data_IF_901104890919
#
_entry.id   IF_901104890919
#
_cell.length_a   1.000
_cell.length_b   1.000
_cell.length_c   1.000
_cell.angle_alpha   90.00
_cell.angle_beta   90.00
_cell.angle_gamma   90.00
#
_symmetry.space_group_name_H-M   'P 1'
#
loop_
_entity.id
_entity.type
_entity.pdbx_description
1 polymer ?
#
# COMPACT_ATOMS: atom_id res chain seq x y z
N UNK A 1 8.74 -24.66 6.60
CA UNK A 1 8.44 -22.90 7.45
C UNK A 1 6.24 -23.32 7.31
N UNK A 2 5.93 -23.02 8.66
CA UNK A 2 4.64 -22.83 8.57
C UNK A 2 4.37 -21.74 7.97
N UNK A 3 3.09 -21.14 7.14
CA UNK A 3 2.48 -19.92 7.10
C UNK A 3 2.10 -18.88 7.96
N UNK A 4 1.70 -19.62 8.91
CA UNK A 4 1.08 -19.39 10.17
C UNK A 4 1.68 -18.73 11.40
N UNK A 5 3.01 -18.74 11.35
CA UNK A 5 4.22 -18.89 12.21
C UNK A 5 3.96 -17.38 12.80
N UNK A 6 3.73 -16.24 12.10
CA UNK A 6 3.48 -15.05 12.69
C UNK A 6 2.23 -14.79 13.38
N UNK A 7 1.39 -15.28 12.75
CA UNK A 7 -0.32 -15.20 13.31
C UNK A 7 -0.28 -16.42 15.11
N UNK A 8 0.43 -17.23 14.62
CA UNK A 8 0.79 -18.03 15.66
C UNK A 8 1.71 -17.89 16.89
N UNK A 9 2.11 -16.70 16.78
CA UNK A 9 3.71 -16.29 17.60
C UNK A 9 2.48 -15.10 18.12
N UNK A 10 1.95 -14.25 17.72
CA UNK A 10 0.86 -13.56 18.12
C UNK A 10 0.01 -13.99 18.95
N UNK A 11 -0.90 -14.88 18.29
CA UNK A 11 -1.75 -15.66 18.78
C UNK A 11 -1.05 -16.15 20.68
N UNK A 12 0.40 -15.91 20.77
CA UNK A 12 0.14 -16.85 21.63
C UNK A 12 1.01 -15.99 22.90
N UNK A 13 0.88 -14.78 22.31
CA UNK A 13 1.36 -13.44 23.11
C UNK A 13 -0.29 -12.78 23.72
N UNK A 14 -1.53 -13.68 22.95
CA UNK A 14 -2.80 -12.93 23.56
C UNK A 14 -3.58 -12.18 22.46
N UNK A 15 -2.57 -11.63 21.09
CA UNK A 15 -3.61 -11.05 19.99
C UNK A 15 -4.74 -11.88 19.89
N UNK A 16 -5.76 -11.23 19.31
CA UNK A 16 -7.05 -12.22 19.26
C UNK A 16 -7.26 -11.87 16.79
N UNK A 17 -7.51 -10.24 17.12
CA UNK A 17 -7.26 -9.77 15.88
C UNK A 17 -6.24 -9.73 15.33
N UNK A 18 -5.60 -10.29 14.30
CA UNK A 18 -4.34 -9.97 13.30
C UNK A 18 -4.84 -9.71 11.93
N UNK A 19 -4.03 -8.41 11.48
CA UNK A 19 -4.34 -8.39 9.97
C UNK A 19 -3.23 -8.14 9.44
N UNK A 20 -2.98 -8.97 7.89
CA UNK A 20 -2.48 -8.76 7.10
C UNK A 20 -2.15 -8.02 6.26
N UNK A 21 -1.24 -6.88 5.74
CA UNK A 21 -1.69 -6.11 4.95
C UNK A 21 -0.38 -5.94 4.02
N UNK A 22 -0.56 -5.60 2.66
CA UNK A 22 0.13 -5.74 1.36
C UNK A 22 -0.49 -5.31 0.35
N UNK A 23 0.75 -4.45 -0.61
CA UNK A 23 0.33 -3.43 -1.24
C UNK A 23 0.77 -4.40 -3.33
N UNK A 24 -0.06 -3.94 -3.68
CA UNK A 24 -0.33 -3.71 -5.41
C UNK A 24 0.15 -2.42 -5.89
N UNK A 25 1.22 -2.71 -7.07
CA UNK A 25 1.13 -1.43 -8.14
C UNK A 25 2.29 -0.61 -7.89
N UNK A 26 3.48 -0.91 -6.66
CA UNK A 26 4.37 -0.04 -7.01
C UNK A 26 5.29 0.46 -8.77
N UNK A 27 5.80 -0.39 -9.01
CA UNK A 27 6.42 -0.29 -10.30
C UNK A 27 5.80 0.17 -11.70
N UNK A 28 4.46 -0.22 -11.76
CA UNK A 28 4.01 0.74 -13.41
C UNK A 28 4.49 2.17 -12.96
N UNK A 29 4.05 2.31 -14.52
CA UNK A 29 4.26 3.80 -15.24
C UNK A 29 2.51 4.32 -14.95
N UNK A 30 1.52 3.61 -14.39
CA UNK A 30 0.54 4.21 -14.84
C UNK A 30 -1.04 3.52 -14.06
N UNK A 31 -1.81 4.38 -13.05
CA UNK A 31 -2.74 3.65 -12.39
C UNK A 31 -2.13 3.78 -10.55
N UNK A 32 -2.99 3.51 -10.11
CA UNK A 32 -2.84 3.53 -8.42
C UNK A 32 -2.01 2.87 -7.36
N UNK A 33 -1.53 3.34 -6.52
CA UNK A 33 -1.12 2.09 -5.70
C UNK A 33 -2.58 1.19 -4.67
N UNK A 34 -2.55 -0.09 -5.01
CA UNK A 34 -3.92 -0.39 -3.58
C UNK A 34 -3.25 -1.29 -2.95
N UNK A 35 -3.40 -0.76 -1.83
CA UNK A 35 -3.53 -1.92 -0.39
C UNK A 35 -4.45 -2.44 -0.21
N UNK A 36 -4.42 -3.83 0.62
CA UNK A 36 -5.52 -4.24 1.44
C UNK A 36 -5.13 -4.50 2.90
N UNK A 37 -5.58 -5.13 3.64
CA UNK A 37 -5.87 -5.01 4.99
C UNK A 37 -6.89 -6.45 5.16
N UNK A 38 -6.43 -7.55 5.74
CA UNK A 38 -6.81 -9.03 5.44
C UNK A 38 -6.74 -9.84 6.84
N UNK A 39 -8.13 -9.60 8.07
CA UNK A 39 -8.25 -10.20 9.13
C UNK A 39 -8.63 -11.78 8.64
N UNK A 40 -8.11 -12.48 8.79
CA UNK A 40 -8.38 -14.36 8.59
C UNK A 40 -9.05 -14.93 10.07
N UNK A 41 -10.31 -15.52 10.37
CA UNK A 41 -9.61 -16.43 11.52
C UNK A 41 -9.42 -17.37 12.29
N UNK A 42 -9.15 -17.31 13.21
CA UNK A 42 -7.81 -18.53 13.99
C UNK A 42 -8.05 -19.39 13.24
N UNK A 43 -6.52 -19.91 12.66
CA UNK A 43 -6.74 -21.74 12.00
C UNK A 43 -7.39 -21.65 10.71
N UNK A 44 -7.55 -20.63 10.18
CA UNK A 44 -8.18 -20.04 8.71
C UNK A 44 -7.14 -21.00 7.78
N UNK A 45 -7.96 -21.73 6.88
CA UNK A 45 -7.02 -22.35 5.86
C UNK A 45 -7.85 -22.93 4.53
N UNK A 46 -6.75 -21.64 3.73
CA UNK A 46 -7.51 -21.82 1.99
C UNK A 46 -6.26 -22.12 1.35
N UNK A 47 -6.51 -23.26 0.40
CA UNK A 47 -5.23 -23.87 -0.16
C UNK A 47 -5.38 -23.05 -1.56
N UNK A 48 -3.81 -22.32 -1.83
CA UNK A 48 -3.86 -21.60 -2.74
C UNK A 48 -3.49 -20.66 -2.51
N UNK A 49 -3.30 -19.96 -0.98
CA UNK A 49 -2.74 -18.39 -0.20
C UNK A 49 -1.66 -18.63 -0.25
N UNK A 50 -1.24 -18.28 -1.43
CA UNK A 50 0.43 -18.29 -1.75
C UNK A 50 0.81 -16.42 -2.16
N UNK A 51 2.20 -16.27 -2.60
CA UNK A 51 2.56 -14.93 -3.37
C UNK A 51 1.84 -15.34 -4.97
N UNK A 52 0.90 -13.87 -4.28
CA UNK A 52 -0.01 -13.13 -5.35
C UNK A 52 0.90 -13.29 -7.23
N UNK A 53 2.05 -13.53 -7.07
CA UNK A 53 2.92 -13.48 -8.32
C UNK A 53 3.16 -14.82 -8.38
N UNK A 54 2.76 -15.81 -7.97
CA UNK A 54 2.92 -17.24 -8.47
C UNK A 54 1.80 -17.91 -8.95
N UNK A 55 0.31 -17.11 -8.19
CA UNK A 55 -0.91 -17.87 -8.98
C UNK A 55 -0.79 -17.34 -10.14
N UNK A 56 -1.59 -17.90 -10.78
CA UNK A 56 -2.12 -18.16 -12.44
C UNK A 56 -3.18 -17.05 -12.11
N UNK A 57 -3.49 -15.63 -13.17
CA UNK A 57 -5.11 -14.97 -12.90
C UNK A 57 -5.92 -15.42 -12.35
N UNK A 58 -6.57 -16.74 -13.35
CA UNK A 58 -7.46 -17.66 -12.93
C UNK A 58 -7.60 -17.93 -11.65
N UNK A 59 -7.05 -18.49 -11.37
CA UNK A 59 -6.48 -19.22 -9.48
C UNK A 59 -6.86 -18.20 -8.81
N UNK A 60 -6.32 -17.03 -8.24
CA UNK A 60 -5.94 -15.70 -8.00
C UNK A 60 -7.41 -15.19 -7.96
N UNK A 61 -8.28 -14.99 -9.26
CA UNK A 61 -9.58 -14.48 -8.89
C UNK A 61 -10.51 -15.47 -8.10
N UNK A 62 -10.38 -16.93 -8.29
CA UNK A 62 -10.90 -17.74 -6.96
C UNK A 62 -10.49 -17.83 -5.89
N UNK A 63 -8.88 -17.90 -5.71
CA UNK A 63 -9.28 -17.20 -3.68
C UNK A 63 -10.05 -15.98 -3.74
N UNK A 64 -9.81 -14.64 -4.84
CA UNK A 64 -10.11 -13.25 -4.52
C UNK A 64 -11.79 -13.30 -3.86
N UNK A 65 -12.44 -14.32 -5.00
CA UNK A 65 -13.64 -14.57 -4.84
C UNK A 65 -14.36 -15.06 -3.18
N UNK A 66 -13.55 -16.01 -2.97
CA UNK A 66 -13.70 -16.96 -1.87
C UNK A 66 -13.23 -15.86 -0.69
N UNK A 67 -12.16 -15.16 -0.22
CA UNK A 67 -11.51 -14.30 0.35
C UNK A 67 -12.70 -13.20 0.73
N UNK A 68 -13.13 -12.34 -0.69
CA UNK A 68 -14.14 -11.64 -0.37
C UNK A 68 -15.86 -11.88 -0.13
N UNK A 69 -16.28 -13.53 -0.32
CA UNK A 69 -17.53 -13.64 0.00
C UNK A 69 -17.98 -14.53 1.04
N UNK A 70 -16.66 -14.88 1.93
CA UNK A 70 -16.82 -15.44 3.28
C UNK A 70 -16.84 -14.66 4.04
N UNK A 71 -17.79 -14.50 4.73
CA UNK A 71 -18.06 -13.74 6.19
C UNK A 71 -17.80 -13.70 7.34
N UNK A 72 -16.72 -14.73 7.12
CA UNK A 72 -15.78 -14.80 8.55
C UNK A 72 -14.18 -13.97 8.07
N UNK A 73 -14.23 -13.18 7.21
CA UNK A 73 -13.11 -12.85 6.17
C UNK A 73 -13.58 -11.37 6.63
N UNK A 74 -12.47 -9.88 7.37
CA UNK A 74 -12.68 -9.21 7.51
C UNK A 74 -11.76 -8.63 6.31
N UNK A 75 -11.53 -7.83 5.78
CA UNK A 75 -10.90 -6.85 4.31
C UNK A 75 -11.13 -5.68 4.69
N UNK A 76 -10.28 -4.82 4.45
CA UNK A 76 -10.11 -3.26 3.88
C UNK A 76 -9.23 -2.83 3.09
N UNK A 77 -10.29 -1.94 2.12
CA UNK A 77 -8.95 -1.70 0.37
C UNK A 77 -8.50 -0.10 0.66
N UNK A 78 -7.52 0.31 0.51
CA UNK A 78 -6.55 1.69 0.45
C UNK A 78 -6.33 1.87 -1.06
N UNK A 79 -6.71 2.88 -1.68
CA UNK A 79 -6.44 3.19 -2.54
C UNK A 79 -5.81 4.67 -3.31
N UNK A 80 -4.31 5.38 -3.66
CA UNK A 80 -3.77 5.74 -3.84
C UNK A 80 -3.56 6.12 -5.58
N UNK A 81 -4.13 7.10 -5.85
CA UNK A 81 -4.35 7.45 -7.24
C UNK A 81 -2.92 8.08 -7.82
N UNK A 82 -2.18 7.97 -8.79
CA UNK A 82 -1.30 8.81 -9.69
C UNK A 82 -0.86 10.09 -9.39
N UNK A 83 -2.01 11.32 -9.00
CA UNK A 83 -1.34 12.50 -8.72
C UNK A 83 -0.93 12.56 -7.42
N UNK A 84 -1.49 12.03 -6.34
CA UNK A 84 -0.93 11.71 -5.22
C UNK A 84 0.21 11.08 -5.00
N UNK A 85 0.39 9.94 -5.89
CA UNK A 85 1.82 9.40 -6.01
C UNK A 85 2.82 10.34 -6.66
N UNK A 86 2.51 10.85 -7.45
CA UNK A 86 3.44 12.42 -8.05
C UNK A 86 3.57 13.44 -7.24
N UNK A 87 2.78 13.52 -6.38
CA UNK A 87 3.28 14.69 -4.77
C UNK A 87 4.27 14.54 -3.77
N UNK A 88 3.78 12.83 -3.58
CA UNK A 88 4.42 12.86 -2.01
C UNK A 88 5.32 11.02 -2.16
N UNK A 89 5.75 11.28 -3.35
CA UNK A 89 6.47 9.91 -3.93
C UNK A 89 6.07 8.16 -3.89
N UNK A 90 6.20 7.52 -3.90
CA UNK A 90 5.81 6.19 -4.16
C UNK A 90 6.34 5.71 -2.75
N UNK A 91 6.90 5.84 -1.73
CA UNK A 91 7.16 4.76 -0.98
C UNK A 91 5.93 5.63 0.22
N UNK A 92 6.42 6.67 0.25
CA UNK A 92 4.83 7.38 0.99
C UNK A 92 3.43 7.00 0.76
N UNK A 93 2.74 7.32 -0.87
CA UNK A 93 1.80 6.79 -0.96
C UNK A 93 1.78 5.58 -1.05
N UNK A 94 2.47 4.33 -0.90
CA UNK A 94 2.05 2.77 -1.06
C UNK A 94 2.09 2.86 0.74
N UNK A 95 2.73 3.60 1.75
CA UNK A 95 2.03 3.12 2.87
C UNK A 95 1.06 4.03 3.67
N UNK A 96 0.67 5.01 2.68
CA UNK A 96 -0.54 6.13 3.00
C UNK A 96 -1.60 5.22 2.28
N UNK A 97 -1.49 4.62 1.24
CA UNK A 97 -2.55 3.16 0.75
C UNK A 97 -2.72 1.79 2.16
N UNK A 98 -1.54 1.80 2.36
CA UNK A 98 -1.76 0.41 3.48
C UNK A 98 -2.98 1.41 4.73
N UNK A 99 -2.35 2.51 5.22
CA UNK A 99 -2.98 3.17 6.45
C UNK A 99 -4.89 3.72 5.56
N UNK A 100 -4.73 3.59 4.34
CA UNK A 100 -6.49 3.59 4.00
C UNK A 100 -6.61 2.14 4.43
N UNK A 101 -5.95 1.24 3.87
CA UNK A 101 -6.81 -0.19 3.87
C UNK A 101 -7.17 -0.67 5.61
N UNK A 102 -6.01 -0.26 6.57
CA UNK A 102 -6.16 -0.88 7.89
C UNK A 102 -7.48 0.14 8.39
N UNK A 103 -7.62 1.37 7.90
CA UNK A 103 -9.05 2.44 8.31
C UNK A 103 -10.06 2.00 7.64
N UNK A 104 -10.37 1.25 6.67
CA UNK A 104 -11.14 0.31 6.17
C UNK A 104 -11.74 -0.47 6.81
N UNK A 105 -10.98 -1.18 7.34
CA UNK A 105 -11.47 -2.43 8.55
C UNK A 105 -13.21 -2.24 9.28
N UNK A 106 -13.62 -3.21 9.29
CA UNK A 106 -14.87 -2.92 10.03
C UNK A 106 -14.62 -3.30 11.45
N UNK A 107 -14.12 -4.19 11.54
CA UNK A 107 -13.01 -3.97 13.16
C UNK A 107 -11.81 -3.21 13.15
N UNK A 108 -11.40 -2.69 14.10
CA UNK A 108 -10.05 -2.52 14.96
C UNK A 108 -9.15 -3.47 14.94
N UNK A 109 -8.19 -4.46 14.40
CA UNK A 109 -7.20 -5.46 14.60
C UNK A 109 -6.06 -5.23 15.81
N UNK A 110 -5.93 -6.15 16.70
CA UNK A 110 -5.04 -5.89 18.15
C UNK A 110 -3.84 -6.43 17.27
N UNK A 111 -3.47 -6.31 16.27
CA UNK A 111 -1.86 -6.48 15.93
C UNK A 111 -1.83 -6.77 13.86
N UNK A 112 -1.01 -5.95 13.78
CA UNK A 112 -0.48 -5.55 12.35
C UNK A 112 0.72 -6.25 11.74
N UNK A 113 0.17 -7.56 10.40
CA UNK A 113 1.58 -7.74 9.84
C UNK A 113 1.62 -7.50 8.62
N UNK A 114 2.61 -6.59 8.45
CA UNK A 114 2.76 -5.45 7.00
C UNK A 114 3.69 -6.36 6.09
N UNK A 115 3.70 -6.44 4.99
CA UNK A 115 4.86 -6.94 4.28
C UNK A 115 5.90 -5.64 4.04
N UNK A 116 7.02 -6.16 3.69
CA UNK A 116 8.35 -5.58 3.68
C UNK A 116 9.10 -4.97 4.69
N UNK A 117 9.68 -3.50 5.05
CA UNK A 117 10.54 -3.67 5.92
C UNK A 117 10.24 -2.03 6.54
N UNK A 118 8.93 -1.52 6.13
CA UNK A 118 8.27 -0.01 6.63
C UNK A 118 7.20 -0.26 6.92
N UNK A 119 6.90 0.62 7.92
CA UNK A 119 5.16 0.65 8.82
C UNK A 119 4.52 1.66 8.26
N UNK A 120 2.93 1.44 7.56
CA UNK A 120 2.27 2.79 7.66
C UNK A 120 2.38 3.41 9.30
N UNK A 121 2.02 4.98 9.10
CA UNK A 121 1.54 5.55 10.57
C UNK A 121 0.62 4.69 11.57
N UNK A 122 0.65 4.17 12.11
CA UNK A 122 -0.20 3.39 13.06
C UNK A 122 -0.23 3.72 14.37
N UNK A 123 -1.24 3.71 15.32
CA UNK A 123 -1.16 3.41 16.48
C UNK A 123 -1.42 1.84 17.45
N UNK A 124 -1.86 1.02 16.26
CA UNK A 124 -2.19 -0.20 16.43
C UNK A 124 -0.60 -0.72 16.80
N UNK A 125 -0.16 -1.39 17.27
CA UNK A 125 0.72 -2.49 17.83
C UNK A 125 0.72 -3.32 16.34
N UNK A 126 2.73 -3.26 15.78
CA UNK A 126 2.62 -4.21 14.19
C UNK A 126 4.07 -4.72 14.24
N UNK A 127 4.17 -5.07 13.23
CA UNK A 127 5.31 -6.07 12.48
C UNK A 127 5.41 -5.83 11.12
N UNK A 128 6.83 -5.56 10.68
CA UNK A 128 7.56 -5.45 9.45
C UNK A 128 7.76 -6.55 9.39
N UNK A 129 7.29 -7.22 8.04
CA UNK A 129 7.44 -8.94 7.61
C UNK A 129 8.35 -8.93 6.25
N UNK A 130 9.54 -9.23 6.01
CA UNK A 130 10.12 -9.31 4.57
C UNK A 130 10.02 -10.40 4.13
N UNK A 131 9.54 -10.21 2.86
CA UNK A 131 8.92 -11.51 2.49
C UNK A 131 7.07 -12.20 2.65
N UNK A 132 6.49 -11.05 3.21
CA UNK A 132 5.49 -11.33 4.20
C UNK A 132 4.92 -12.21 3.88
N UNK A 133 4.26 -11.71 2.02
CA UNK A 133 3.35 -12.54 1.15
C UNK A 133 3.57 -14.46 1.29
N UNK A 134 4.42 -14.65 1.39
CA UNK A 134 5.41 -16.32 1.27
C UNK A 134 5.39 -16.55 2.84
N UNK A 135 4.98 -15.84 3.96
CA UNK A 135 5.37 -16.36 5.49
C UNK A 135 4.50 -16.25 5.92
N UNK A 136 3.23 -15.57 5.65
CA UNK A 136 2.09 -15.00 6.73
C UNK A 136 0.87 -15.28 5.57
N UNK A 137 0.20 -15.97 6.22
CA UNK A 137 -0.94 -16.11 5.03
C UNK A 137 -2.00 -15.26 5.26
N UNK A 138 -2.12 -14.37 6.44
CA UNK A 138 -2.68 -13.00 6.56
C UNK A 138 -2.52 -11.65 5.41
N UNK A 139 -1.14 -11.44 5.27
CA UNK A 139 -0.58 -10.84 4.38
C UNK A 139 -0.42 -11.91 3.11
N UNK A 140 -0.47 -12.94 2.73
CA UNK A 140 -0.59 -13.77 1.75
C UNK A 140 -2.35 -13.06 1.13
N UNK A 141 -3.19 -13.18 2.10
CA UNK A 141 -4.73 -12.92 1.39
C UNK A 141 -4.39 -11.43 0.95
N UNK A 142 -4.03 -10.29 1.82
CA UNK A 142 -3.98 -9.03 1.37
C UNK A 142 -3.80 -8.85 0.09
N UNK A 143 -2.16 -9.86 0.11
CA UNK A 143 -1.11 -9.74 -1.40
C UNK A 143 -2.51 -10.10 -2.24
N UNK A 144 -3.27 -10.95 -2.55
CA UNK A 144 -3.84 -11.56 -3.19
C UNK A 144 -5.10 -10.55 -3.73
N UNK A 145 -5.95 -9.75 -2.78
CA UNK A 145 -7.15 -8.87 -2.65
C UNK A 145 -6.43 -7.60 -3.00
N UNK A 146 -5.25 -6.91 -2.94
CA UNK A 146 -4.82 -5.90 -3.53
C UNK A 146 -4.27 -6.22 -4.92
N UNK A 147 -4.02 -7.10 -5.09
CA UNK A 147 -3.28 -7.48 -7.04
C UNK A 147 -4.69 -7.70 -7.69
N UNK A 148 -5.67 -8.11 -7.67
CA UNK A 148 -7.06 -8.70 -7.82
C UNK A 148 -7.75 -7.25 -7.82
N UNK A 149 -7.44 -6.79 -7.04
CA UNK A 149 -9.05 -5.35 -7.26
C UNK A 149 -7.75 -4.44 -8.01
N UNK A 150 -6.69 -4.02 -7.48
CA UNK A 150 -5.66 -3.61 -8.88
C UNK A 150 -6.03 -4.16 -10.43
N UNK A 151 -5.74 -5.07 -10.33
CA UNK A 151 -5.48 -5.95 -12.22
C UNK A 151 -6.98 -5.85 -12.23
N UNK A 152 -8.33 -5.42 -12.14
CA UNK A 152 -9.70 -5.12 -12.26
C UNK A 152 -9.57 -3.82 -12.33
N UNK A 153 -9.36 -2.70 -11.61
CA UNK A 153 -9.15 -1.14 -12.09
C UNK A 153 -8.20 -1.05 -13.00
N UNK A 154 -7.36 -1.73 -13.61
CA UNK A 154 -6.74 -1.45 -14.95
C UNK A 154 -7.57 -2.10 -15.61
N UNK A 155 -8.27 -2.79 -16.06
CA UNK A 155 -9.16 -3.18 -17.07
C UNK A 155 -10.09 -2.08 -17.13
N UNK A 156 -10.70 -1.59 -16.49
CA UNK A 156 -11.66 -0.30 -16.25
C UNK A 156 -11.22 1.01 -16.41
N UNK A 157 -9.85 1.11 -16.66
CA UNK A 157 -8.77 2.07 -17.58
C UNK A 157 -8.65 1.42 -18.77
N UNK A 158 -8.87 0.48 -19.50
CA UNK A 158 -8.53 -0.08 -20.12
C UNK A 158 -9.58 0.70 -21.38
N UNK A 159 -11.03 0.31 -20.53
CA UNK A 159 -12.19 0.77 -21.25
C UNK A 159 -12.24 2.39 -21.81
N UNK A 160 -11.61 3.18 -20.78
CA UNK A 160 -11.85 4.16 -21.17
C UNK A 160 -10.40 5.22 -22.09
N UNK A 161 -9.12 4.40 -21.94
CA UNK A 161 -8.38 4.78 -22.47
C UNK A 161 -7.45 3.21 -23.16
N UNK A 162 -8.16 2.87 -24.20
CA UNK A 162 -8.18 1.92 -25.42
C UNK A 162 -6.73 1.89 -25.62
N UNK A 163 -5.81 2.63 -26.12
CA UNK A 163 -5.14 2.84 -26.77
C UNK A 163 -3.62 2.07 -26.02
N UNK A 164 -3.62 2.40 -24.82
CA UNK A 164 -2.61 1.86 -24.07
C UNK A 164 -2.42 0.35 -23.88
N UNK A 165 -3.52 -0.25 -23.89
CA UNK A 165 -3.33 -1.43 -23.31
C UNK A 165 -2.80 -2.45 -22.11
N UNK A 166 -3.92 -1.32 -20.91
CA UNK A 166 -3.66 -1.43 -19.84
C UNK A 166 -4.85 -3.09 -19.00
N UNK A 167 -5.23 -3.53 -20.01
CA UNK A 167 -6.25 -4.88 -19.94
C UNK A 167 -5.18 -5.54 -19.74
N UNK A 168 -3.62 -5.62 -20.53
CA UNK A 168 -2.58 -6.88 -20.55
C UNK A 168 -1.60 -6.13 -19.85
N UNK A 169 -0.86 -5.47 -19.52
CA UNK A 169 0.51 -4.92 -19.06
C UNK A 169 -0.06 -4.30 -17.65
N UNK A 170 -1.18 -4.13 -17.33
CA UNK A 170 -1.31 -3.13 -15.66
C UNK A 170 -0.64 -1.68 -15.49
N UNK A 171 -0.51 -1.18 -16.31
CA UNK A 171 0.32 -0.14 -16.27
C UNK A 171 1.78 -0.43 -16.29
N UNK A 172 2.51 -1.32 -16.29
CA UNK A 172 3.78 -1.83 -16.28
C UNK A 172 4.37 -1.32 -17.32
N UNK A 173 5.58 -1.21 -17.64
CA UNK A 173 6.44 -0.26 -18.73
C UNK A 173 6.89 -1.30 -19.85
N UNK A 174 5.95 -2.21 -20.26
CA UNK A 174 6.02 -3.07 -21.14
C UNK A 174 6.47 -2.25 -22.69
N UNK A 175 7.17 -2.88 -23.69
CA UNK A 175 6.72 -2.04 -25.24
C UNK A 175 5.66 -1.92 -25.72
N UNK A 176 5.04 -2.38 -25.22
CA UNK A 176 3.67 -1.91 -25.82
C UNK A 176 2.96 -0.59 -25.49
N UNK A 177 3.44 -0.36 -23.65
CA UNK A 177 2.81 0.23 -23.38
C UNK A 177 3.58 2.05 -23.70
N UNK A 178 5.21 1.15 -23.80
CA UNK A 178 6.01 2.68 -24.21
C UNK A 178 6.07 2.83 -25.62
N UNK A 179 5.79 2.04 -26.29
CA UNK A 179 5.30 2.41 -27.91
C UNK A 179 3.76 3.38 -28.03
N UNK A 180 2.81 3.04 -27.15
CA UNK A 180 1.62 3.80 -26.84
C UNK A 180 2.11 4.88 -26.33
N UNK A 181 2.55 5.32 -25.27
CA UNK A 181 3.02 6.40 -24.87
C UNK A 181 4.06 7.32 -25.70
N UNK A 182 4.83 6.98 -26.69
CA UNK A 182 5.36 7.85 -27.84
C UNK A 182 4.10 8.25 -28.58
N UNK A 183 3.48 7.71 -28.77
CA UNK A 183 2.80 7.88 -29.75
C UNK A 183 1.68 8.49 -29.57
N UNK A 184 0.90 8.42 -28.20
CA UNK A 184 -0.64 9.07 -27.80
C UNK A 184 -0.30 9.65 -26.42
N UNK A 185 1.41 10.33 -26.38
CA UNK A 185 1.31 11.05 -24.84
C UNK A 185 0.38 9.98 -23.94
N UNK A 186 0.91 10.65 -22.23
CA UNK A 186 0.58 10.13 -21.78
C UNK A 186 -0.91 10.60 -21.30
N UNK A 187 -1.74 10.06 -20.61
CA UNK A 187 -3.03 10.06 -20.32
C UNK A 187 -3.06 10.14 -18.48
N UNK A 188 -4.10 10.21 -18.00
CA UNK A 188 -4.75 11.17 -16.64
C UNK A 188 -4.05 10.36 -15.73
N UNK A 189 -3.77 9.25 -15.55
CA UNK A 189 -3.67 8.29 -14.54
C UNK A 189 -2.26 7.70 -14.73
N UNK A 190 -1.41 8.27 -15.52
CA UNK A 190 0.02 7.79 -15.93
C UNK A 190 0.71 8.93 -14.20
N UNK A 191 1.80 8.37 -13.80
CA UNK A 191 2.64 8.59 -12.93
C UNK A 191 3.83 10.02 -13.43
N UNK A 192 3.57 11.04 -13.64
CA UNK A 192 4.14 11.98 -14.57
C UNK A 192 5.84 12.30 -13.79
N UNK A 193 5.71 11.53 -12.98
CA UNK A 193 6.99 11.90 -11.88
C UNK A 193 8.08 10.62 -12.33
N UNK A 194 7.46 9.58 -12.93
CA UNK A 194 8.64 8.17 -13.23
C UNK A 194 8.87 8.34 -14.16
N UNK A 195 10.15 7.88 -14.50
CA UNK A 195 10.69 7.85 -16.27
C UNK A 195 10.10 6.17 -16.50
N UNK A 196 9.73 6.36 -17.79
CA UNK A 196 10.23 7.59 -18.75
C UNK A 196 9.03 8.06 -19.10
N UNK A 197 8.27 8.44 -18.19
CA UNK A 197 6.93 9.02 -18.33
C UNK A 197 7.27 10.78 -18.05
N UNK A 198 8.21 11.18 -17.22
CA UNK A 198 8.35 12.15 -17.24
C UNK A 198 9.31 13.17 -17.92
N UNK A 199 10.12 12.07 -19.11
CA UNK A 199 10.74 12.52 -20.31
C UNK A 199 9.75 12.72 -21.59
N UNK A 200 8.87 12.10 -21.55
CA UNK A 200 7.75 12.51 -22.19
C UNK A 200 7.35 14.04 -22.44
N UNK A 201 7.28 14.56 -23.68
CA UNK A 201 6.65 16.00 -23.64
C UNK A 201 5.35 15.71 -23.45
N UNK A 202 4.23 16.57 -22.40
CA UNK A 202 2.75 15.95 -22.49
C UNK A 202 2.70 16.63 -24.50
N UNK A 203 1.91 16.03 -25.33
CA UNK A 203 1.38 17.11 -25.99
C UNK A 203 0.66 18.29 -25.71
N UNK A 204 0.86 19.49 -26.04
CA UNK A 204 0.05 20.73 -26.00
C UNK A 204 -1.25 20.34 -25.74
N UNK A 205 -2.28 20.12 -24.64
CA UNK A 205 -3.35 20.14 -23.90
C UNK A 205 -4.77 20.75 -24.70
N UNK A 206 -4.38 20.96 -26.01
CA UNK A 206 -5.24 21.89 -26.69
C UNK A 206 -6.63 21.09 -27.31
N UNK A 207 -6.60 19.74 -27.07
CA UNK A 207 -7.40 18.77 -27.44
C UNK A 207 -8.01 17.75 -27.07
N UNK A 208 -8.14 17.91 -25.33
CA UNK A 208 -8.69 16.89 -24.42
C UNK A 208 -10.10 17.29 -24.60
N UNK A 209 -11.17 16.34 -24.79
CA UNK A 209 -12.52 16.55 -24.75
C UNK A 209 -13.24 17.54 -23.28
N UNK A 210 -14.15 18.73 -23.71
CA UNK A 210 -14.16 18.64 -21.99
C UNK A 210 -15.40 17.56 -21.35
N UNK A 211 -15.25 16.62 -21.70
CA UNK A 211 -16.52 15.74 -20.98
C UNK A 211 -14.76 14.88 -20.18
N UNK A 212 -13.65 14.81 -20.14
CA UNK A 212 -12.85 14.50 -19.28
C UNK A 212 -12.38 15.52 -18.11
N UNK A 213 -12.92 16.63 -18.04
CA UNK A 213 -12.61 17.66 -17.52
C UNK A 213 -13.38 16.69 -16.35
N UNK A 214 -15.06 16.45 -15.91
CA UNK A 214 -16.16 16.24 -15.38
C UNK A 214 -15.71 15.24 -14.38
N UNK A 215 -14.17 13.89 -14.64
CA UNK A 215 -14.21 13.39 -13.40
C UNK A 215 -13.39 13.58 -12.47
N UNK A 216 -14.34 14.25 -11.57
CA UNK A 216 -14.54 15.42 -10.42
C UNK A 216 -12.99 14.52 -9.60
N UNK A 217 -11.74 15.11 -10.08
CA UNK A 217 -10.81 15.06 -8.62
C UNK A 217 -11.38 15.46 -7.22
N UNK A 218 -11.70 14.14 -6.95
CA UNK A 218 -12.14 14.25 -5.37
C UNK A 218 -11.43 14.94 -4.55
N UNK A 219 -12.45 16.10 -4.17
CA UNK A 219 -11.84 17.83 -3.47
C UNK A 219 -11.99 17.16 -2.24
N UNK A 220 -13.07 16.07 -1.55
CA UNK A 220 -13.37 15.48 -0.15
C UNK A 220 -12.15 14.69 0.17
N UNK A 221 -10.73 14.50 -0.60
CA UNK A 221 -9.48 13.62 0.04
C UNK A 221 -8.58 14.65 0.31
N UNK A 222 -8.50 15.60 0.20
CA UNK A 222 -8.07 17.04 0.82
C UNK A 222 -8.31 17.43 2.15
N UNK A 223 -9.60 17.48 2.22
CA UNK A 223 -10.04 17.91 3.32
C UNK A 223 -10.14 16.58 4.40
N UNK A 224 -9.68 15.68 4.11
CA UNK A 224 -9.31 14.18 5.13
C UNK A 224 -7.78 14.03 5.57
N UNK A 225 -7.46 15.53 5.22
CA UNK A 225 -5.91 16.14 5.64
C UNK A 225 -5.54 16.55 6.85
N UNK A 226 -6.41 15.52 7.95
CA UNK A 226 -5.87 15.95 9.56
C UNK A 226 -5.15 15.36 9.54
N UNK A 227 -3.51 16.52 10.09
CA UNK A 227 -2.21 15.93 10.21
C UNK A 227 -2.56 14.42 11.56
N UNK A 228 -1.91 13.33 10.36
CA UNK A 228 -1.71 12.23 11.50
C UNK A 228 -1.02 12.57 12.68
N UNK A 229 -1.28 13.57 13.67
CA UNK A 229 -0.56 13.46 14.47
C UNK A 229 -0.04 12.64 15.26
N UNK A 230 1.29 12.38 15.02
CA UNK A 230 2.36 11.41 15.08
C UNK A 230 2.00 10.48 16.68
N UNK A 231 1.36 9.84 17.06
CA UNK A 231 0.91 8.88 18.49
C UNK A 231 2.58 7.84 18.86
N UNK A 232 2.99 8.43 20.01
CA UNK A 232 3.91 7.66 20.23
C UNK A 232 4.00 6.04 19.76
N UNK A 233 4.98 5.36 18.97
CA UNK A 233 5.33 3.80 18.92
C UNK A 233 5.26 3.51 19.93
N UNK A 234 4.50 2.48 20.30
CA UNK A 234 4.84 1.75 20.93
C UNK A 234 5.37 0.44 20.43
N UNK A 235 6.93 0.18 20.20
CA UNK A 235 7.61 -0.33 20.29
C UNK A 235 7.97 -1.66 21.26
N UNK A 236 7.28 -2.55 21.21
CA UNK A 236 7.22 -3.81 22.61
C UNK A 236 8.69 -3.75 22.60
N UNK A 237 9.06 -3.54 23.82
CA UNK A 237 11.10 -3.83 24.37
C UNK A 237 10.75 -5.19 25.06
N UNK A 238 10.70 -5.72 24.44
CA UNK A 238 11.12 -7.32 24.41
C UNK A 238 11.91 -8.13 23.30
N UNK A 239 12.69 -8.09 23.11
CA UNK A 239 13.82 -9.22 23.36
C UNK A 239 15.43 -8.61 23.17
N UNK A 240 15.89 -8.24 24.05
CA UNK A 240 17.20 -7.82 24.18
C UNK A 240 17.95 -9.42 24.85
N UNK A 241 17.70 -10.38 24.31
CA UNK A 241 19.23 -10.86 24.17
C UNK A 241 18.94 -11.63 22.60
N UNK A 242 20.56 -10.98 23.05
CA UNK A 242 21.53 -11.57 21.56
C UNK A 242 22.11 -10.53 20.24
N UNK A 243 21.32 -9.43 19.95
CA UNK A 243 21.67 -7.84 19.25
C UNK A 243 22.55 -7.24 19.71
N UNK A 244 23.85 -7.46 19.62
CA UNK A 244 25.00 -5.80 20.01
C UNK A 244 24.01 -4.58 19.30
N UNK A 245 24.09 -3.35 20.30
CA UNK A 245 23.16 -2.34 20.11
C UNK A 245 23.77 -1.15 18.85
N UNK A 246 22.57 -0.56 18.23
CA UNK A 246 22.49 -0.04 16.93
C UNK A 246 21.55 -0.59 16.24
N UNK A 247 19.70 -0.04 16.33
CA UNK A 247 19.46 0.64 14.94
C UNK A 247 18.12 0.81 15.41
N UNK A 248 17.24 0.51 16.15
CA UNK A 248 15.76 0.51 16.83
C UNK A 248 15.61 1.98 16.90
N UNK A 249 16.58 2.75 17.46
CA UNK A 249 16.42 4.59 17.19
C UNK A 249 16.67 5.19 16.16
N UNK A 250 17.89 4.82 15.77
CA UNK A 250 17.70 5.14 13.95
C UNK A 250 16.22 5.24 12.82
N UNK A 251 15.30 3.84 13.24
CA UNK A 251 14.59 3.95 12.08
C UNK A 251 13.78 4.56 12.89
N UNK A 252 13.51 4.91 13.85
CA UNK A 252 12.63 5.89 14.64
C UNK A 252 12.86 7.45 13.50
N UNK A 253 14.30 7.61 14.04
CA UNK A 253 14.20 9.31 13.67
C UNK A 253 14.67 9.38 11.90
N UNK A 254 14.71 8.00 11.34
CA UNK A 254 14.16 8.29 9.47
C UNK A 254 12.98 8.27 9.01
N UNK A 255 12.20 7.27 10.29
CA UNK A 255 10.54 7.93 9.88
C UNK A 255 10.11 9.18 10.29
N UNK A 256 9.99 9.52 11.37
CA UNK A 256 9.78 11.11 11.51
C UNK A 256 10.40 12.11 10.61
N UNK A 257 11.61 12.23 9.78
CA UNK A 257 12.22 13.03 8.79
C UNK A 257 11.51 12.16 7.33
N UNK A 258 11.13 11.41 7.30
CA UNK A 258 10.73 10.70 6.14
C UNK A 258 9.12 11.59 5.85
N UNK A 259 8.56 11.57 6.62
CA UNK A 259 6.84 12.41 7.06
C UNK A 259 6.69 13.70 7.80
N UNK A 260 7.82 14.64 7.20
CA UNK A 260 8.24 15.87 7.77
C UNK A 260 7.42 16.33 9.67
N UNK A 261 7.72 15.53 10.64
CA UNK A 261 7.34 15.66 11.58
C UNK A 261 8.82 16.29 12.11
N UNK A 262 8.72 17.01 12.97
CA UNK A 262 10.14 17.38 14.08
C UNK A 262 9.98 16.56 15.38
N UNK A 263 11.13 16.26 15.45
CA UNK A 263 11.55 15.51 16.54
C UNK A 263 11.64 16.51 18.16
N UNK A 264 10.57 16.30 18.46
CA UNK A 264 9.94 16.54 19.94
C UNK A 264 11.19 16.62 21.19
N UNK A 265 12.44 16.19 20.64
CA UNK A 265 13.61 16.78 21.31
C UNK A 265 14.22 18.02 21.21
N UNK A 266 13.80 18.93 19.99
CA UNK A 266 14.47 20.36 19.32
C UNK A 266 13.82 21.18 20.03
N UNK A 267 12.39 21.04 21.02
CA UNK A 267 11.33 22.33 21.23
C UNK A 267 12.02 22.56 22.43
N UNK A 268 12.80 21.78 23.29
CA UNK A 268 13.34 22.40 24.54
C UNK A 268 14.43 22.84 24.39
N UNK A 269 15.60 23.14 23.51
CA UNK A 269 16.47 23.72 23.52
C UNK A 269 16.41 25.34 23.11
N UNK A 270 15.59 25.48 21.93
CA UNK A 270 15.13 27.17 21.45
C UNK A 270 14.21 27.89 22.55
N UNK A 271 14.19 27.86 23.69
CA UNK A 271 13.57 28.35 25.28
C UNK A 271 14.60 29.19 25.80
N UNK A 272 15.70 29.01 25.84
CA UNK A 272 16.86 28.99 26.68
C UNK A 272 18.05 30.05 26.64
N UNK A 273 18.34 30.16 25.56
CA UNK A 273 19.76 31.01 25.01
C UNK A 273 18.76 32.54 24.34
N UNK A 274 17.68 33.03 24.98
CA UNK A 274 17.55 34.50 24.40
C UNK A 274 16.94 35.11 25.36
N UNK A 275 17.46 35.33 26.52
CA UNK A 275 17.53 36.02 27.96
C UNK A 275 19.18 36.39 27.99
#
# INVERSE_FOLDING_TARGET
>A
MSRTEFEEAAFSKGRRLIAGVDEAGRGPLAGPVVAAACILPKGYALAGIDDSKKLTPLQRKEIYDILTNDPDVIFGIGIVQSPLIDEINILKASLHAMALAIQDLSVEPDYLLIDGNFLPPTHIAAKAVIKGDSRSISIGAASIIAKQKRDLLMCEYHEKFPHYGFDKHKGYGTKMHIEALKKHGPCPIHRTSFAPVRSLTLPNCLDIPKQLQQLEFCQSERSRLNPIEAAPIQVDRCDAEGVKGGDAQEGKNQLLKLFGYKNESQTEKEQLDGA
#
